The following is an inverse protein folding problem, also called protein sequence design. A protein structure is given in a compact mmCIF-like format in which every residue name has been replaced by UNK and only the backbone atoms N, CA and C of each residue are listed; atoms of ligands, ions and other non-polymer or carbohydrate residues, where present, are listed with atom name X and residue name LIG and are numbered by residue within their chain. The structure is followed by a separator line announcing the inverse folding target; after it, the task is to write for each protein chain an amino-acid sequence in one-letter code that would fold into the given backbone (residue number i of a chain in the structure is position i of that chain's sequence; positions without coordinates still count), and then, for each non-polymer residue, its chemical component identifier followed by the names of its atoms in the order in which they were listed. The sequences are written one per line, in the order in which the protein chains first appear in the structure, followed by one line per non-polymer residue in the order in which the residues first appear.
data_IF_529074745733
#
_entry.id   IF_529074745733
#
_cell.length_a   1.000
_cell.length_b   1.000
_cell.length_c   1.000
_cell.angle_alpha   90.00
_cell.angle_beta   90.00
_cell.angle_gamma   90.00
#
_symmetry.space_group_name_H-M   'P 1'
#
loop_
_entity.id
_entity.type
_entity.pdbx_description
1 polymer ?
#
# COMPACT_ATOMS: atom_id res chain seq x y z
N UNK A 1 26.05 -20.22 36.12
CA UNK A 1 25.47 -21.32 35.36
C UNK A 1 24.32 -20.37 33.99
N UNK A 2 24.96 -20.30 33.19
CA UNK A 2 24.78 -19.32 31.80
C UNK A 2 23.55 -19.32 30.93
N UNK A 3 22.69 -18.55 30.85
CA UNK A 3 21.56 -18.48 29.72
C UNK A 3 21.86 -17.14 28.94
N UNK A 4 22.91 -16.84 28.12
CA UNK A 4 23.15 -16.20 26.93
C UNK A 4 22.42 -16.89 25.74
N UNK A 5 21.85 -16.98 25.31
CA UNK A 5 21.42 -17.53 23.94
C UNK A 5 20.50 -16.08 23.53
N UNK A 6 21.10 -15.50 22.48
CA UNK A 6 20.52 -14.70 21.47
C UNK A 6 19.75 -15.75 20.55
N UNK A 7 18.38 -15.25 20.10
CA UNK A 7 17.90 -15.83 19.00
C UNK A 7 17.79 -14.25 18.30
N UNK A 8 18.94 -14.28 17.56
CA UNK A 8 19.06 -13.58 15.82
C UNK A 8 18.57 -14.37 15.23
N UNK A 9 16.94 -14.23 14.54
CA UNK A 9 16.58 -15.48 13.89
C UNK A 9 15.87 -13.84 12.38
N UNK A 10 16.72 -13.00 12.46
CA UNK A 10 16.92 -11.90 10.73
C UNK A 10 18.03 -12.71 10.27
N UNK A 11 17.86 -12.96 9.04
CA UNK A 11 18.40 -13.46 7.99
C UNK A 11 18.99 -14.86 7.99
N UNK A 12 18.06 -15.74 7.33
CA UNK A 12 17.79 -16.54 6.20
C UNK A 12 16.57 -16.56 5.29
N UNK A 13 16.55 -15.46 4.10
CA UNK A 13 16.14 -15.45 3.31
C UNK A 13 15.89 -16.84 2.55
N UNK A 14 15.36 -17.67 2.51
CA UNK A 14 15.18 -18.94 2.04
C UNK A 14 16.09 -18.85 0.37
N UNK A 15 17.57 -19.03 0.68
CA UNK A 15 17.67 -18.83 -0.75
C UNK A 15 17.45 -20.06 -2.03
N UNK A 16 17.04 -21.00 -1.30
CA UNK A 16 16.09 -21.87 -2.29
C UNK A 16 14.83 -21.45 -2.71
N UNK A 17 14.46 -21.08 -1.97
CA UNK A 17 12.79 -20.01 -2.15
C UNK A 17 12.78 -19.14 -3.45
N UNK A 18 13.70 -18.31 -3.15
CA UNK A 18 14.77 -17.20 -4.13
C UNK A 18 14.96 -18.01 -5.53
N UNK A 19 15.63 -18.74 -5.35
CA UNK A 19 16.10 -19.62 -6.84
C UNK A 19 14.64 -20.20 -7.47
N UNK A 20 14.06 -21.01 -6.45
CA UNK A 20 12.67 -21.50 -7.15
C UNK A 20 11.71 -20.34 -7.35
N UNK A 21 12.01 -18.96 -7.08
CA UNK A 21 10.97 -17.84 -7.46
C UNK A 21 11.97 -17.75 -8.73
N UNK A 22 13.32 -17.35 -8.77
CA UNK A 22 13.96 -17.03 -10.49
C UNK A 22 13.66 -17.59 -12.04
N UNK A 23 13.43 -19.14 -10.84
CA UNK A 23 12.86 -20.49 -11.92
C UNK A 23 11.61 -20.92 -12.33
N UNK A 24 10.71 -20.44 -11.23
CA UNK A 24 9.17 -19.84 -11.87
C UNK A 24 9.34 -18.83 -12.55
N UNK A 25 9.84 -18.00 -12.32
CA UNK A 25 9.92 -16.43 -13.17
C UNK A 25 10.44 -16.68 -14.87
N UNK A 26 10.77 -17.79 -14.87
CA UNK A 26 11.83 -18.06 -16.02
C UNK A 26 10.90 -17.97 -17.34
N UNK A 27 9.72 -17.19 -17.45
CA UNK A 27 8.30 -16.57 -18.49
C UNK A 27 9.25 -15.11 -18.31
N UNK A 28 10.44 -14.82 -18.10
CA UNK A 28 11.19 -13.56 -18.76
C UNK A 28 11.84 -14.43 -20.14
N UNK A 29 11.17 -13.22 -20.80
CA UNK A 29 11.65 -13.64 -22.50
C UNK A 29 12.92 -13.44 -22.62
N UNK A 30 13.77 -13.89 -23.19
CA UNK A 30 15.30 -13.62 -23.45
C UNK A 30 15.35 -12.49 -24.19
N UNK A 31 16.29 -11.43 -23.92
CA UNK A 31 16.47 -10.54 -24.96
C UNK A 31 17.03 -10.85 -26.00
N UNK A 32 16.53 -9.68 -27.22
CA UNK A 32 16.60 -10.01 -28.60
C UNK A 32 17.39 -8.57 -28.53
N UNK A 33 18.38 -9.06 -29.33
CA UNK A 33 19.91 -8.29 -29.19
C UNK A 33 19.06 -6.73 -30.05
N UNK A 34 19.90 -5.41 -29.35
CA UNK A 34 19.85 -4.41 -29.69
C UNK A 34 18.22 -3.35 -29.35
N UNK A 35 17.32 -3.64 -28.62
CA UNK A 35 15.82 -3.43 -28.73
C UNK A 35 15.91 -2.40 -27.57
N UNK A 36 15.57 -1.18 -26.99
CA UNK A 36 15.16 -1.20 -26.06
C UNK A 36 13.48 -1.35 -25.12
N UNK A 37 14.22 -1.67 -24.08
CA UNK A 37 13.14 -2.10 -23.14
C UNK A 37 11.93 -0.92 -22.99
N UNK A 38 10.77 -1.14 -22.43
CA UNK A 38 10.08 -0.23 -21.42
C UNK A 38 8.93 -0.90 -20.69
N UNK A 39 9.23 -0.78 -19.29
CA UNK A 39 8.36 -1.46 -18.53
C UNK A 39 7.35 -0.64 -17.94
N UNK A 40 6.08 -0.66 -18.33
CA UNK A 40 4.54 -0.21 -17.76
C UNK A 40 4.13 -1.01 -16.29
N UNK A 41 3.70 -0.49 -15.70
CA UNK A 41 3.32 -0.80 -14.37
C UNK A 41 1.57 -0.81 -14.72
N UNK A 42 0.51 -1.10 -14.51
CA UNK A 42 -0.58 -1.10 -14.19
C UNK A 42 -1.33 -0.91 -13.13
N UNK A 43 -2.04 0.12 -13.05
CA UNK A 43 -2.49 0.56 -11.18
C UNK A 43 -3.45 1.37 -11.39
N UNK A 44 -4.06 1.28 -10.54
CA UNK A 44 -6.16 1.35 -10.23
C UNK A 44 -6.62 0.44 -9.67
N UNK A 45 -8.10 1.23 -9.24
CA UNK A 45 -9.02 0.29 -8.66
C UNK A 45 -9.07 -0.80 -9.43
N UNK A 46 -9.95 -1.97 -8.83
CA UNK A 46 -10.60 -3.24 -9.26
C UNK A 46 -11.51 -3.14 -10.55
N UNK A 47 -12.08 -3.57 -10.88
CA UNK A 47 -13.54 -3.02 -12.48
C UNK A 47 -12.41 -1.64 -13.20
N UNK A 48 -11.72 -1.11 -13.19
CA UNK A 48 -11.51 -0.31 -13.88
C UNK A 48 -11.22 -0.59 -15.41
N UNK A 49 -10.61 -2.06 -15.65
CA UNK A 49 -9.75 -2.68 -16.69
C UNK A 49 -8.98 -2.82 -17.51
N UNK A 50 -7.38 -2.35 -15.65
CA UNK A 50 -6.19 -2.82 -16.16
C UNK A 50 -5.56 -3.61 -17.20
N UNK A 51 -6.58 -4.94 -16.53
CA UNK A 51 -6.15 -6.54 -17.63
C UNK A 51 -6.78 -6.31 -18.78
N UNK A 52 -7.53 -5.51 -19.06
CA UNK A 52 -8.27 -5.71 -20.38
C UNK A 52 -7.32 -4.26 -21.09
N UNK A 53 -6.63 -3.09 -20.39
CA UNK A 53 -6.05 -2.40 -21.33
C UNK A 53 -4.50 -2.98 -21.45
N UNK A 54 -4.27 -3.86 -20.57
CA UNK A 54 -2.72 -4.59 -20.52
C UNK A 54 -3.30 -6.00 -21.84
N UNK A 55 -4.50 -6.26 -22.34
CA UNK A 55 -4.50 -6.76 -23.65
C UNK A 55 -4.29 -5.99 -24.61
N UNK A 56 -5.33 -5.21 -24.62
CA UNK A 56 -4.89 -3.80 -25.83
C UNK A 56 -3.99 -3.68 -26.23
N UNK A 57 -2.77 -3.12 -25.14
CA UNK A 57 -1.25 -2.87 -25.48
C UNK A 57 -0.52 -3.86 -26.10
N UNK A 58 -0.74 -5.03 -25.70
CA UNK A 58 -0.42 -6.51 -26.28
C UNK A 58 -0.93 -6.59 -27.59
N UNK A 59 -2.22 -6.00 -27.85
CA UNK A 59 -2.35 -6.47 -29.03
C UNK A 59 -3.61 -7.74 -29.19
N UNK A 60 -3.11 -8.71 -27.79
CA UNK A 60 -3.84 -10.12 -28.10
C UNK A 60 -4.14 -9.99 -26.51
N UNK A 61 -4.88 -11.28 -26.18
CA UNK A 61 -5.69 -11.27 -24.98
C UNK A 61 -4.78 -12.96 -24.12
N UNK A 62 -4.02 -11.60 -23.63
CA UNK A 62 -2.93 -12.96 -22.48
C UNK A 62 -3.53 -12.65 -21.20
N UNK A 63 -3.95 -11.56 -20.04
CA UNK A 63 -4.49 -11.54 -18.65
C UNK A 63 -5.89 -11.83 -18.76
N UNK A 64 -6.41 -12.34 -17.77
CA UNK A 64 -7.73 -12.93 -17.55
C UNK A 64 -8.11 -11.40 -17.24
N UNK A 65 -9.13 -11.22 -18.49
CA UNK A 65 -9.64 -9.76 -17.59
C UNK A 65 -11.49 -10.81 -18.09
N UNK A 66 -12.27 -10.57 -16.42
CA UNK A 66 -13.88 -10.91 -16.66
C UNK A 66 -14.35 -9.85 -16.12
N UNK A 67 -15.36 -9.79 -16.54
CA UNK A 67 -16.93 -8.70 -16.18
C UNK A 67 -17.32 -8.70 -14.64
N UNK A 68 -16.85 -10.54 -13.92
CA UNK A 68 -17.33 -10.82 -12.79
C UNK A 68 -16.87 -9.58 -11.84
N UNK A 69 -17.76 -9.66 -10.76
CA UNK A 69 -17.69 -9.24 -9.45
C UNK A 69 -16.83 -9.42 -8.40
N UNK A 70 -16.17 -10.36 -8.94
CA UNK A 70 -14.70 -11.16 -8.06
C UNK A 70 -13.30 -10.24 -9.02
N UNK A 71 -12.75 -10.40 -7.59
CA UNK A 71 -11.26 -9.95 -8.40
C UNK A 71 -10.63 -11.04 -9.27
N UNK A 72 -10.07 -11.54 -10.69
CA UNK A 72 -9.64 -12.60 -11.27
C UNK A 72 -8.14 -12.62 -11.21
N UNK A 73 -7.42 -11.28 -11.15
CA UNK A 73 -5.60 -11.61 -10.85
C UNK A 73 -5.45 -11.59 -9.85
N UNK A 74 -5.08 -12.78 -8.97
CA UNK A 74 -4.34 -12.89 -8.02
C UNK A 74 -3.14 -12.40 -7.58
N UNK A 75 -2.29 -12.43 -8.27
CA UNK A 75 -0.66 -12.21 -8.76
C UNK A 75 -0.10 -11.07 -9.94
N UNK A 76 0.57 -11.22 -9.72
CA UNK A 76 1.68 -9.91 -10.71
C UNK A 76 2.14 -10.58 -11.58
N UNK A 77 1.74 -10.45 -12.92
CA UNK A 77 1.47 -10.72 -14.53
C UNK A 77 2.65 -10.18 -15.02
N UNK A 78 3.39 -10.47 -15.91
CA UNK A 78 4.62 -10.04 -16.76
C UNK A 78 4.13 -10.33 -18.01
N UNK A 79 3.70 -9.14 -19.34
CA UNK A 79 3.75 -10.07 -20.47
C UNK A 79 4.59 -9.05 -21.90
N UNK A 80 5.00 -9.65 -22.59
CA UNK A 80 5.75 -8.70 -23.70
C UNK A 80 5.28 -8.22 -25.10
N UNK A 81 5.08 -7.32 -25.71
CA UNK A 81 4.96 -7.20 -27.05
C UNK A 81 6.12 -6.16 -28.11
N UNK A 82 6.38 -6.82 -28.80
CA UNK A 82 7.42 -5.66 -29.65
C UNK A 82 6.93 -4.68 -30.38
N UNK A 83 6.63 -3.38 -30.43
CA UNK A 83 6.01 -2.40 -31.02
C UNK A 83 6.98 -1.49 -31.43
N UNK A 84 7.74 -1.28 -32.82
CA UNK A 84 8.26 -0.04 -33.55
C UNK A 84 9.65 0.00 -32.92
N UNK A 85 10.28 -1.20 -32.59
CA UNK A 85 11.69 -1.80 -32.38
C UNK A 85 11.83 -1.85 -30.52
N UNK A 86 10.53 -1.47 -29.92
CA UNK A 86 10.70 -1.49 -28.55
C UNK A 86 10.11 -2.44 -28.13
N UNK A 87 10.99 -3.29 -26.95
CA UNK A 87 9.91 -4.62 -26.09
C UNK A 87 9.69 -3.49 -25.05
N UNK A 88 8.09 -3.70 -25.17
CA UNK A 88 6.98 -3.61 -23.86
C UNK A 88 6.90 -4.38 -22.80
N UNK A 89 7.01 -4.03 -22.24
CA UNK A 89 7.16 -4.87 -20.73
C UNK A 89 6.07 -4.24 -20.52
N UNK A 90 4.46 -5.20 -20.32
CA UNK A 90 3.41 -4.64 -19.40
C UNK A 90 3.15 -5.64 -18.23
N UNK A 91 2.80 -5.09 -16.97
CA UNK A 91 2.96 -5.28 -16.09
C UNK A 91 1.63 -5.27 -15.36
N UNK A 92 0.86 -6.40 -15.12
CA UNK A 92 -0.35 -6.44 -14.70
C UNK A 92 -0.34 -6.68 -13.11
N UNK A 93 -1.22 -5.93 -12.37
CA UNK A 93 -0.99 -6.12 -10.97
C UNK A 93 -2.51 -6.43 -10.56
N UNK A 94 -2.70 -7.17 -9.30
CA UNK A 94 -4.21 -7.01 -8.79
C UNK A 94 -4.61 -5.76 -8.39
N UNK A 95 -5.87 -5.11 -8.49
CA UNK A 95 -6.96 -4.50 -8.31
C UNK A 95 -6.30 -3.85 -6.91
N UNK A 96 -6.45 -2.59 -6.45
CA UNK A 96 -6.85 -1.90 -5.54
C UNK A 96 -8.53 -2.20 -5.11
N UNK A 97 -8.87 -3.31 -4.11
CA UNK A 97 -10.42 -3.61 -4.03
C UNK A 97 -11.27 -2.57 -3.83
N UNK A 98 -12.49 -2.77 -4.35
CA UNK A 98 -13.44 -1.67 -3.78
C UNK A 98 -13.39 -0.57 -2.77
N UNK A 99 -13.35 -0.82 -1.74
CA UNK A 99 -13.34 -0.98 -0.24
C UNK A 99 -12.54 0.79 -0.02
N UNK A 100 -12.91 1.41 0.56
CA UNK A 100 -12.28 2.54 1.09
C UNK A 100 -10.99 2.19 1.87
N UNK A 101 -10.00 2.86 1.79
CA UNK A 101 -8.66 2.39 2.86
C UNK A 101 -8.82 2.62 4.56
N UNK A 102 -9.96 3.43 4.51
CA UNK A 102 -10.76 3.60 6.02
C UNK A 102 -11.37 2.33 6.57
N UNK A 103 -11.18 1.60 5.74
CA UNK A 103 -11.73 0.16 6.07
C UNK A 103 -11.06 -1.30 5.95
N UNK A 104 -9.80 -0.50 5.53
CA UNK A 104 -8.82 -1.91 4.92
C UNK A 104 -8.19 -2.10 5.83
N UNK A 105 -7.65 -3.65 5.98
CA UNK A 105 -6.91 -4.04 7.00
C UNK A 105 -5.18 -3.72 6.42
N UNK A 106 -4.33 -3.53 7.48
CA UNK A 106 -3.06 -3.16 7.48
C UNK A 106 -2.39 -4.99 6.38
N UNK A 107 -3.17 -5.68 7.03
CA UNK A 107 -2.55 -7.35 5.97
C UNK A 107 -2.53 -7.19 4.56
N UNK A 108 -4.13 -6.62 4.28
CA UNK A 108 -4.34 -6.57 2.96
C UNK A 108 -3.22 -5.64 2.10
N UNK A 109 -2.61 -4.62 2.91
CA UNK A 109 -2.10 -3.55 2.25
C UNK A 109 -0.47 -3.53 2.11
N UNK A 110 0.12 -4.98 3.22
CA UNK A 110 1.25 -5.26 3.07
C UNK A 110 1.34 -6.50 1.65
N UNK A 111 -0.03 -7.41 1.31
CA UNK A 111 -0.21 -8.19 0.51
C UNK A 111 0.40 -6.67 -0.80
N UNK A 112 -0.24 -5.70 -0.79
CA UNK A 112 -0.35 -5.09 -2.24
C UNK A 112 1.43 -4.58 -2.19
N UNK A 113 1.70 -3.78 -1.31
CA UNK A 113 3.06 -3.45 -1.58
C UNK A 113 3.93 -4.57 -1.92
N UNK A 114 3.48 -5.64 -1.10
CA UNK A 114 4.99 -7.06 -2.05
C UNK A 114 4.45 -6.78 -3.27
N UNK A 115 3.53 -7.19 -3.42
CA UNK A 115 2.95 -7.39 -5.05
C UNK A 115 3.55 -6.08 -5.97
N UNK A 116 3.47 -4.84 -5.34
CA UNK A 116 4.53 -3.82 -6.14
C UNK A 116 5.92 -3.87 -5.81
N UNK A 117 6.35 -4.56 -4.72
CA UNK A 117 7.83 -4.61 -5.10
C UNK A 117 8.69 -6.05 -5.79
N UNK A 118 7.53 -6.88 -5.71
CA UNK A 118 7.28 -7.57 -6.83
C UNK A 118 7.84 -7.30 -8.25
N UNK A 119 6.69 -6.47 -9.03
CA UNK A 119 6.77 -6.00 -9.98
C UNK A 119 7.88 -5.02 -10.35
N UNK A 120 8.53 -4.38 -9.56
CA UNK A 120 9.64 -3.53 -9.45
C UNK A 120 10.87 -4.57 -9.64
N UNK A 121 10.92 -6.02 -8.86
CA UNK A 121 11.84 -6.74 -9.26
C UNK A 121 11.82 -7.64 -10.44
N UNK A 122 10.72 -7.50 -11.26
CA UNK A 122 10.76 -8.55 -12.34
C UNK A 122 11.30 -7.41 -13.32
N UNK A 123 10.67 -6.21 -13.48
CA UNK A 123 11.37 -5.07 -14.51
C UNK A 123 12.64 -4.54 -14.27
N UNK A 124 13.98 -5.47 -15.21
CA UNK A 124 15.17 -4.84 -15.35
C UNK A 124 14.92 -3.34 -16.00
N UNK A 125 16.11 -2.66 -15.23
CA UNK A 125 16.14 -1.23 -15.52
C UNK A 125 14.84 -0.33 -15.21
N UNK A 126 13.92 -0.85 -14.23
CA UNK A 126 13.07 -0.16 -13.17
C UNK A 126 11.86 0.38 -14.25
N UNK A 127 10.55 0.61 -13.73
CA UNK A 127 9.66 0.43 -14.31
C UNK A 127 9.84 1.96 -14.45
N UNK A 128 9.19 2.23 -16.39
CA UNK A 128 9.49 3.48 -17.12
C UNK A 128 8.16 4.63 -17.16
N UNK A 129 7.01 3.29 -16.85
CA UNK A 129 5.65 4.11 -17.06
C UNK A 129 4.79 3.42 -16.07
N UNK A 130 3.46 4.47 -14.66
CA UNK A 130 2.74 3.93 -14.31
C UNK A 130 1.99 4.21 -14.90
N UNK A 131 0.85 3.07 -15.27
CA UNK A 131 -0.38 3.51 -16.04
C UNK A 131 -1.37 3.26 -15.10
N UNK A 132 -2.11 4.70 -14.65
CA UNK A 132 -3.27 5.07 -13.83
C UNK A 132 -4.55 4.61 -14.34
N UNK A 133 -5.38 3.48 -14.22
CA UNK A 133 -6.21 3.56 -15.09
C UNK A 133 -7.70 3.47 -14.67
N UNK A 134 -8.33 4.39 -15.11
CA UNK A 134 -9.75 4.79 -15.05
C UNK A 134 -10.74 4.53 -15.58
N UNK A 135 -11.89 4.40 -15.32
CA UNK A 135 -12.98 4.00 -15.98
C UNK A 135 -13.46 5.36 -16.37
N UNK A 136 -13.84 5.60 -17.90
CA UNK A 136 -14.75 6.59 -18.24
C UNK A 136 -16.36 6.46 -17.78
N UNK A 137 -16.54 5.34 -17.53
CA UNK A 137 -17.95 5.28 -17.52
C UNK A 137 -19.08 5.98 -16.35
N UNK A 138 -18.29 6.28 -15.12
CA UNK A 138 -18.30 7.00 -14.07
C UNK A 138 -17.92 8.34 -13.62
N UNK A 139 -18.16 8.86 -12.40
CA UNK A 139 -17.71 9.76 -11.85
C UNK A 139 -16.43 9.36 -11.00
N UNK A 140 -15.35 10.60 -10.98
CA UNK A 140 -14.30 10.05 -10.39
C UNK A 140 -14.43 10.24 -8.98
N UNK A 141 -14.24 9.05 -7.94
CA UNK A 141 -15.03 8.86 -6.41
C UNK A 141 -13.86 9.14 -5.51
N UNK A 142 -14.11 9.44 -4.15
CA UNK A 142 -13.55 9.38 -3.04
C UNK A 142 -12.60 8.22 -2.99
N UNK A 143 -13.72 6.76 -3.35
CA UNK A 143 -12.48 5.74 -3.77
C UNK A 143 -11.51 5.37 -4.37
N UNK A 144 -11.28 6.12 -5.71
CA UNK A 144 -10.04 6.73 -7.07
C UNK A 144 -9.85 7.26 -6.45
N UNK A 145 -9.92 8.70 -5.75
CA UNK A 145 -8.55 9.47 -4.76
C UNK A 145 -7.93 8.80 -3.61
N UNK A 146 -8.40 8.26 -3.06
CA UNK A 146 -8.15 6.89 -1.90
C UNK A 146 -6.46 6.19 -2.93
N UNK A 147 -7.62 5.23 -3.50
CA UNK A 147 -6.80 4.23 -4.50
C UNK A 147 -5.40 5.52 -4.98
N UNK A 148 -5.61 6.42 -5.85
CA UNK A 148 -4.18 7.24 -5.46
C UNK A 148 -3.35 7.70 -4.91
N UNK A 149 -3.87 7.72 -3.29
CA UNK A 149 -3.37 8.51 -2.52
C UNK A 149 -2.53 7.35 -1.81
N UNK A 150 -2.95 6.03 -1.57
CA UNK A 150 -2.04 4.70 -1.03
C UNK A 150 -1.46 4.52 -2.30
N UNK A 151 -1.20 4.56 -3.51
CA UNK A 151 -0.33 4.44 -3.74
C UNK A 151 1.10 5.09 -4.39
N UNK A 152 0.72 6.85 -4.23
CA UNK A 152 1.48 7.80 -3.66
C UNK A 152 2.60 7.68 -2.18
N UNK A 153 1.57 7.00 -1.37
CA UNK A 153 2.34 6.19 0.24
C UNK A 153 3.39 5.08 -0.43
N UNK A 154 3.15 4.37 -1.41
CA UNK A 154 3.78 3.17 -2.20
C UNK A 154 4.96 3.65 -2.53
N UNK A 155 4.73 4.34 -3.66
CA UNK A 155 5.82 4.93 -4.33
C UNK A 155 6.53 5.73 -4.42
N UNK A 156 6.02 6.73 -3.47
CA UNK A 156 6.60 8.26 -2.55
C UNK A 156 5.77 9.25 -4.27
N UNK A 157 5.34 10.42 -3.28
CA UNK A 157 4.52 11.43 -3.96
C UNK A 157 4.89 11.93 -5.25
N UNK A 158 5.97 11.52 -5.87
CA UNK A 158 6.06 12.07 -7.36
C UNK A 158 6.28 10.81 -8.50
N UNK A 159 5.83 10.04 -7.78
CA UNK A 159 5.80 8.78 -9.03
C UNK A 159 5.19 9.19 -10.11
N UNK A 160 3.80 9.72 -10.09
CA UNK A 160 2.94 10.34 -10.92
C UNK A 160 3.08 11.11 -11.60
N UNK A 161 3.96 12.30 -11.34
CA UNK A 161 4.63 13.49 -12.08
C UNK A 161 5.53 13.34 -12.69
N UNK A 162 6.25 11.96 -12.07
CA UNK A 162 7.92 11.96 -12.83
C UNK A 162 7.76 10.96 -14.15
N UNK A 163 6.74 9.69 -13.51
CA UNK A 163 6.57 8.30 -14.90
C UNK A 163 4.98 8.09 -15.10
N UNK A 164 4.07 8.76 -14.39
CA UNK A 164 2.51 9.33 -14.35
C UNK A 164 1.94 9.30 -15.66
N UNK A 165 1.08 8.13 -16.21
CA UNK A 165 -0.29 8.30 -17.46
C UNK A 165 -1.28 7.94 -17.03
N UNK A 166 -2.16 8.48 -17.29
CA UNK A 166 -3.75 8.28 -16.73
C UNK A 166 -4.51 7.56 -18.02
N UNK A 167 -4.94 6.67 -18.13
CA UNK A 167 -5.56 5.70 -19.24
C UNK A 167 -6.64 5.69 -18.80
N UNK A 168 -7.89 6.04 -19.68
CA UNK A 168 -9.28 6.00 -19.60
C UNK A 168 -9.68 4.73 -20.18
N UNK A 169 -10.49 4.01 -19.68
CA UNK A 169 -11.12 2.66 -20.62
C UNK A 169 -12.85 3.27 -20.86
N UNK A 170 -13.29 2.78 -21.65
CA UNK A 170 -14.44 3.17 -22.24
C UNK A 170 -14.30 4.02 -23.42
N UNK A 171 -13.40 4.29 -24.28
CA UNK A 171 -13.21 5.12 -24.97
C UNK A 171 -14.38 5.06 -25.80
N UNK A 172 -15.29 3.96 -26.48
CA UNK A 172 -16.53 4.13 -26.60
C UNK A 172 -17.72 4.85 -26.46
N UNK A 173 -17.44 5.17 -25.07
CA UNK A 173 -18.35 5.82 -24.09
C UNK A 173 -18.14 7.13 -24.58
N UNK A 174 -16.80 7.75 -24.61
CA UNK A 174 -16.49 8.94 -24.26
C UNK A 174 -17.33 9.49 -25.83
N UNK A 175 -16.62 8.74 -26.84
CA UNK A 175 -17.21 8.98 -28.34
C UNK A 175 -18.90 9.34 -28.48
N UNK A 176 -19.41 8.42 -27.90
CA UNK A 176 -20.92 8.61 -27.42
C UNK A 176 -21.13 9.80 -26.90
N UNK A 177 -20.65 10.12 -25.92
CA UNK A 177 -21.07 11.60 -25.07
C UNK A 177 -21.08 12.63 -25.89
N UNK A 178 -19.96 12.56 -26.53
CA UNK A 178 -19.22 13.80 -27.28
C UNK A 178 -20.49 14.21 -28.11
N UNK A 179 -21.26 13.06 -28.91
CA UNK A 179 -22.10 13.36 -29.93
C UNK A 179 -23.50 13.71 -29.18
N UNK A 180 -23.90 13.22 -28.26
CA UNK A 180 -24.99 12.94 -27.80
C UNK A 180 -24.82 14.74 -27.27
N UNK A 181 -24.00 15.28 -26.44
CA UNK A 181 -23.23 16.94 -26.46
C UNK A 181 -23.25 17.47 -27.48
N UNK A 182 -23.46 17.54 -28.33
CA UNK A 182 -23.50 17.93 -29.96
C UNK A 182 -21.99 18.62 -30.05
N UNK A 183 -20.66 18.26 -29.27
CA UNK A 183 -19.74 18.41 -29.14
C UNK A 183 -18.54 17.31 -29.90
N UNK A 184 -18.82 16.86 -31.22
CA UNK A 184 -18.28 15.50 -31.67
C UNK A 184 -17.08 16.09 -31.85
N UNK A 185 -16.22 17.26 -32.20
CA UNK A 185 -15.19 18.10 -32.59
C UNK A 185 -14.17 17.66 -31.35
N UNK A 186 -14.82 17.65 -30.43
CA UNK A 186 -13.84 18.01 -28.83
C UNK A 186 -12.78 17.01 -28.72
N UNK A 187 -11.69 17.06 -28.82
CA UNK A 187 -10.95 16.36 -28.51
C UNK A 187 -10.71 15.68 -27.21
N UNK A 188 -10.76 14.33 -26.94
CA UNK A 188 -10.19 14.02 -25.80
C UNK A 188 -9.05 14.64 -24.34
N UNK A 189 -8.14 15.03 -25.15
CA UNK A 189 -7.38 15.69 -24.53
C UNK A 189 -7.68 17.03 -24.58
N UNK A 190 -8.59 18.08 -24.95
CA UNK A 190 -9.00 19.16 -24.46
C UNK A 190 -10.54 19.06 -23.29
N UNK A 191 -11.01 17.59 -23.42
CA UNK A 191 -11.93 17.61 -22.33
C UNK A 191 -11.18 17.20 -21.34
N UNK A 192 -9.86 16.63 -21.30
CA UNK A 192 -8.87 16.31 -20.04
C UNK A 192 -8.57 17.73 -19.16
N UNK A 193 -8.28 18.93 -19.84
CA UNK A 193 -7.83 20.23 -19.42
C UNK A 193 -9.08 20.92 -18.81
N UNK A 194 -10.10 20.92 -19.48
CA UNK A 194 -11.64 21.61 -18.61
C UNK A 194 -11.96 21.15 -17.29
N UNK A 195 -11.00 19.47 -17.41
CA UNK A 195 -12.01 18.99 -15.87
C UNK A 195 -11.27 19.91 -14.45
N UNK A 196 -12.04 20.27 -13.85
CA UNK A 196 -12.08 20.47 -12.38
C UNK A 196 -11.90 19.97 -10.97
N UNK A 197 -11.88 20.67 -10.04
CA UNK A 197 -11.61 20.46 -9.33
C UNK A 197 -10.40 18.93 -8.64
N UNK A 198 -10.43 17.57 -7.89
CA UNK A 198 -9.90 16.86 -7.23
C UNK A 198 -9.02 15.88 -8.83
N UNK A 199 -10.01 15.72 -9.69
CA UNK A 199 -9.84 15.48 -11.02
C UNK A 199 -9.10 16.20 -11.99
N UNK A 200 -9.02 17.84 -12.03
CA UNK A 200 -8.24 18.25 -12.49
C UNK A 200 -7.32 18.45 -12.47
N UNK A 201 -6.83 18.46 -10.62
CA UNK A 201 -5.71 18.01 -9.97
C UNK A 201 -4.70 16.77 -10.21
N UNK A 202 -5.35 16.12 -10.49
CA UNK A 202 -5.12 14.81 -11.29
C UNK A 202 -4.15 14.70 -12.55
N UNK A 203 -5.10 15.22 -13.56
CA UNK A 203 -4.34 15.92 -14.67
C UNK A 203 -3.35 16.71 -14.74
N UNK A 204 -3.50 17.89 -14.00
CA UNK A 204 -2.07 18.76 -13.73
C UNK A 204 -0.92 18.08 -13.36
N UNK A 205 -0.99 17.32 -12.43
CA UNK A 205 -0.23 16.41 -11.51
C UNK A 205 0.67 15.23 -12.51
N UNK A 206 0.25 15.13 -13.15
CA UNK A 206 0.55 14.31 -14.48
C UNK A 206 1.07 14.61 -15.92
N UNK A 207 0.89 16.29 -15.78
CA UNK A 207 1.35 16.91 -17.21
C UNK A 207 0.71 16.58 -18.36
N UNK A 208 -0.82 16.79 -17.89
CA UNK A 208 -1.80 16.23 -19.20
C UNK A 208 -1.72 14.98 -19.94
N UNK A 209 -0.94 13.82 -19.12
CA UNK A 209 -0.47 12.81 -20.05
C UNK A 209 -1.32 11.59 -19.33
N UNK A 210 -2.71 11.87 -20.70
CA UNK A 210 -3.93 11.42 -20.59
C UNK A 210 -4.13 10.36 -21.80
N UNK A 211 -4.36 8.94 -22.08
CA UNK A 211 -5.18 8.22 -23.21
C UNK A 211 -6.37 7.57 -23.40
N UNK A 212 -6.96 7.66 -23.99
CA UNK A 212 -8.04 6.81 -23.94
C UNK A 212 -8.40 5.37 -25.10
N UNK A 213 -8.36 4.70 -24.32
CA UNK A 213 -8.75 3.28 -24.52
C UNK A 213 -9.89 2.89 -24.79
N UNK A 214 -10.68 2.45 -26.19
CA UNK A 214 -11.44 1.78 -26.22
C UNK A 214 -11.21 0.57 -26.24
N UNK A 215 -10.95 -0.70 -25.21
CA UNK A 215 -10.83 -1.67 -24.61
C UNK A 215 -11.80 -3.00 -25.59
N UNK A 216 -12.63 -2.21 -26.46
CA UNK A 216 -13.87 -3.02 -27.20
C UNK A 216 -13.43 -2.95 -28.50
N UNK A 217 -12.25 -2.09 -29.33
CA UNK A 217 -11.96 -2.08 -30.42
C UNK A 217 -11.48 -3.24 -31.17
N UNK A 218 -11.84 -3.77 -32.36
CA UNK A 218 -12.20 -4.86 -32.95
C UNK A 218 -11.09 -4.62 -34.05
N UNK A 219 -10.58 -3.76 -34.86
CA UNK A 219 -10.27 -3.74 -36.06
C UNK A 219 -8.70 -3.47 -35.35
N UNK A 220 -7.96 -4.10 -36.22
CA UNK A 220 -6.29 -3.56 -36.17
C UNK A 220 -5.93 -2.31 -36.31
N UNK A 221 -5.91 -1.48 -36.93
CA UNK A 221 -5.59 -0.48 -37.05
C UNK A 221 -6.14 1.07 -35.68
N UNK A 222 -7.47 0.50 -35.61
CA UNK A 222 -8.00 1.04 -34.07
C UNK A 222 -6.95 1.06 -33.38
N UNK A 223 -6.54 -0.20 -33.10
CA UNK A 223 -5.85 -1.10 -31.77
C UNK A 223 -4.00 -0.97 -31.93
N UNK A 224 -3.31 -0.79 -33.48
CA UNK A 224 -2.22 -0.01 -33.44
C UNK A 224 -2.53 1.29 -33.17
N UNK A 225 -3.13 2.26 -33.14
CA UNK A 225 -3.38 3.31 -32.94
C UNK A 225 -3.22 3.80 -31.21
N UNK A 226 -3.87 3.41 -30.54
CA UNK A 226 -4.07 3.08 -29.41
C UNK A 226 -2.56 2.62 -28.69
N UNK A 227 -2.11 1.15 -29.39
CA UNK A 227 -0.86 1.08 -28.78
C UNK A 227 0.34 1.99 -29.32
N UNK A 228 -0.08 2.51 -30.72
CA UNK A 228 1.29 4.00 -31.07
C UNK A 228 1.07 5.06 -30.03
N UNK A 229 0.02 5.40 -29.72
CA UNK A 229 0.12 6.51 -29.03
C UNK A 229 0.61 6.17 -27.34
N UNK A 230 0.23 5.08 -27.01
CA UNK A 230 0.74 4.71 -25.59
C UNK A 230 2.18 4.97 -25.83
N UNK A 231 2.93 4.23 -26.62
CA UNK A 231 4.36 3.87 -27.05
C UNK A 231 5.43 5.73 -26.84
N UNK A 232 4.52 6.27 -27.59
CA UNK A 232 4.79 7.97 -28.13
C UNK A 232 4.84 8.46 -26.62
N UNK A 233 3.67 8.52 -26.03
CA UNK A 233 3.59 8.79 -24.05
C UNK A 233 4.87 8.37 -23.61
N UNK A 234 5.13 7.28 -23.44
CA UNK A 234 6.37 6.41 -22.72
C UNK A 234 7.69 7.05 -23.39
N UNK A 235 7.93 6.90 -24.80
CA UNK A 235 9.15 7.74 -24.90
C UNK A 235 9.74 8.75 -24.03
N UNK A 236 8.60 9.67 -23.69
CA UNK A 236 9.21 10.75 -23.26
C UNK A 236 9.85 10.31 -21.88
N UNK A 237 9.68 9.89 -21.01
CA UNK A 237 10.52 9.30 -20.45
C UNK A 237 11.57 8.85 -20.48
N UNK A 238 12.73 9.62 -20.13
CA UNK A 238 13.79 9.53 -19.78
C UNK A 238 14.56 8.71 -18.51
N UNK A 239 13.90 8.50 -17.81
CA UNK A 239 14.43 7.82 -16.20
C UNK A 239 13.14 7.04 -15.85
N UNK A 240 14.00 6.02 -15.45
CA UNK A 240 13.07 4.73 -15.00
C UNK A 240 12.89 5.09 -13.20
N UNK A 241 11.25 4.66 -12.77
CA UNK A 241 11.36 4.27 -11.17
C UNK A 241 12.22 3.10 -10.91
N UNK A 242 13.21 3.09 -10.05
CA UNK A 242 13.67 1.74 -9.17
C UNK A 242 13.97 1.00 -8.53
N UNK A 243 14.27 0.35 -8.11
CA UNK A 243 14.31 -0.25 -6.37
C UNK A 243 14.84 0.74 -5.70
N UNK A 244 15.91 1.35 -5.61
CA UNK A 244 16.33 2.66 -5.08
C UNK A 244 15.55 3.63 -5.16
N UNK A 245 14.50 4.19 -5.45
CA UNK A 245 13.52 5.14 -5.61
C UNK A 245 12.06 4.12 -4.60
N UNK A 246 12.22 3.22 -4.69
CA UNK A 246 11.03 2.28 -3.76
C UNK A 246 11.70 2.22 -2.52
N UNK A 247 13.16 1.88 -2.23
CA UNK A 247 13.47 2.16 -1.36
C UNK A 247 13.42 3.21 -0.03
N UNK A 248 13.41 4.17 -1.24
CA UNK A 248 13.75 5.30 -0.49
C UNK A 248 12.41 6.01 0.62
N UNK A 249 10.84 5.12 -0.10
CA UNK A 249 10.24 5.59 0.60
C UNK A 249 10.04 4.54 1.67
N UNK A 250 10.60 3.66 2.16
CA UNK A 250 10.34 2.73 3.16
C UNK A 250 9.91 2.96 4.56
N UNK A 251 9.89 4.35 4.85
CA UNK A 251 9.41 4.54 6.09
C UNK A 251 8.23 5.35 6.44
N UNK A 252 7.58 5.80 5.02
CA UNK A 252 6.43 6.43 4.66
C UNK A 252 5.44 5.12 4.58
N UNK A 253 6.26 3.90 3.96
CA UNK A 253 5.30 2.92 3.63
C UNK A 253 4.86 2.17 5.02
N UNK A 254 5.94 2.20 5.92
CA UNK A 254 5.66 1.81 7.38
C UNK A 254 4.73 2.67 8.29
N UNK A 255 5.03 3.65 7.96
CA UNK A 255 3.91 4.78 8.53
C UNK A 255 2.34 4.69 8.33
N UNK A 256 2.41 4.36 6.97
CA UNK A 256 1.29 4.27 6.34
C UNK A 256 0.45 2.97 6.60
N UNK A 257 1.19 2.13 6.78
CA UNK A 257 0.87 0.78 7.75
C UNK A 257 0.45 0.68 9.04
N UNK A 258 1.23 1.39 10.16
CA UNK A 258 1.02 1.83 11.35
C UNK A 258 -0.40 2.10 11.37
N UNK A 259 -0.16 3.69 10.38
CA UNK A 259 -1.64 4.28 10.51
C UNK A 259 -2.88 3.30 10.34
N UNK A 260 -3.21 2.43 9.19
CA UNK A 260 -4.05 1.50 8.89
C UNK A 260 -4.35 0.29 10.19
N UNK A 261 -3.33 0.36 10.81
CA UNK A 261 -3.56 -0.75 12.03
C UNK A 261 -4.07 0.49 13.03
N UNK A 262 -3.88 1.51 13.32
CA UNK A 262 -4.14 2.63 14.57
C UNK A 262 -5.45 2.26 15.06
N UNK A 263 -6.77 2.14 14.76
CA UNK A 263 -7.86 2.22 15.32
C UNK A 263 -7.76 1.10 15.81
N UNK A 264 -7.51 -0.52 15.21
CA UNK A 264 -7.71 -1.89 16.26
C UNK A 264 -6.31 -1.35 17.02
N UNK A 265 -5.21 -1.06 17.07
CA UNK A 265 -4.34 -0.54 18.01
C UNK A 265 -4.81 0.17 19.18
N UNK A 266 -5.07 0.96 18.95
CA UNK A 266 -5.80 1.96 19.91
C UNK A 266 -7.15 1.00 20.90
N UNK A 267 -7.84 0.60 20.38
CA UNK A 267 -9.13 -0.18 20.53
C UNK A 267 -8.81 -0.99 21.61
N UNK A 268 -7.47 -2.22 21.27
CA UNK A 268 -6.66 -2.97 21.60
C UNK A 268 -6.17 -2.84 23.28
N UNK A 269 -4.83 -1.61 23.15
CA UNK A 269 -4.48 -1.13 23.64
C UNK A 269 -5.09 -0.20 25.26
N UNK A 270 -6.40 0.55 24.76
CA UNK A 270 -7.15 0.98 25.92
C UNK A 270 -8.17 0.04 26.44
N UNK A 271 -8.00 -1.28 26.13
CA UNK A 271 -8.90 -2.11 26.84
C UNK A 271 -7.93 -2.62 27.86
N UNK A 272 -6.51 -2.81 27.53
CA UNK A 272 -5.54 -3.17 28.22
C UNK A 272 -5.14 -2.28 29.75
N UNK A 273 -5.21 -1.01 28.83
CA UNK A 273 -4.87 0.14 30.17
C UNK A 273 -6.31 -0.05 31.10
N UNK A 274 -7.46 -0.35 30.26
CA UNK A 274 -8.65 -0.21 31.52
C UNK A 274 -8.54 -1.29 32.44
N UNK A 275 -8.36 -2.57 31.97
CA UNK A 275 -7.99 -4.08 32.68
C UNK A 275 -7.00 -3.34 33.54
N UNK A 276 -5.82 -2.96 33.73
CA UNK A 276 -4.66 -2.65 34.21
C UNK A 276 -5.22 -0.97 35.18
N UNK A 277 -6.06 -0.63 35.08
CA UNK A 277 -6.75 0.55 36.08
C UNK A 277 -7.72 -0.36 37.06
N UNK A 278 -8.27 -1.12 36.41
CA UNK A 278 -9.24 -2.24 37.34
C UNK A 278 -8.23 -2.95 38.28
N UNK A 279 -7.09 -3.45 38.03
CA UNK A 279 -6.66 -4.18 38.84
C UNK A 279 -5.87 -3.60 39.71
N UNK A 280 -5.75 -2.29 39.79
CA UNK A 280 -4.77 -1.15 40.26
C UNK A 280 -5.59 -1.18 41.45
N UNK A 281 -7.24 -0.57 40.54
CA UNK A 281 -8.06 -0.46 41.57
C UNK A 281 -8.52 -1.17 42.97
N UNK A 282 -8.35 -2.50 42.68
CA UNK A 282 -8.49 -3.54 43.47
C UNK A 282 -7.43 -3.77 44.14
N UNK A 283 -6.40 -3.43 43.80
CA UNK A 283 -4.90 -3.66 44.62
C UNK A 283 -5.30 -2.98 45.82
N UNK A 284 -5.59 -1.41 45.57
CA UNK A 284 -5.76 -0.36 46.94
C UNK A 284 -7.32 -0.65 47.94
N UNK A 285 -7.60 -2.06 47.63
CA UNK A 285 -9.04 -2.54 48.30
C UNK A 285 -8.55 -3.77 48.94
N UNK A 286 -7.75 -4.65 48.75
CA UNK A 286 -7.36 -5.71 48.88
C UNK A 286 -6.19 -6.10 49.84
N UNK A 287 -6.22 -6.44 50.44
CA UNK A 287 -4.66 -6.71 51.44
C UNK A 287 -3.95 -7.72 50.72
N UNK A 288 -4.19 -8.13 49.60
CA UNK A 288 -3.86 -9.63 49.14
C UNK A 288 -3.32 -9.76 47.73
N UNK A 289 -3.52 -8.71 47.18
CA UNK A 289 -3.12 -8.42 45.75
C UNK A 289 -1.81 -8.39 45.21
N UNK A 290 -1.70 -8.88 44.23
CA UNK A 290 -0.58 -8.90 43.47
C UNK A 290 0.22 -7.97 42.86
N UNK A 291 0.45 -7.38 43.47
CA UNK A 291 1.32 -6.05 43.23
C UNK A 291 2.24 -6.57 41.88
N UNK A 292 3.28 -7.42 42.62
CA UNK A 292 4.33 -7.73 41.64
C UNK A 292 3.76 -7.97 40.07
N UNK A 293 2.71 -8.97 40.42
CA UNK A 293 2.13 -9.06 38.76
C UNK A 293 1.80 -7.88 38.24
N UNK A 294 0.92 -7.43 38.56
CA UNK A 294 0.78 -5.63 38.28
C UNK A 294 1.55 -4.93 37.89
N UNK A 295 2.77 -4.71 38.52
CA UNK A 295 3.59 -4.14 37.97
C UNK A 295 4.27 -4.80 36.48
N UNK A 296 4.58 -6.11 36.69
CA UNK A 296 5.06 -6.76 35.26
C UNK A 296 4.17 -6.66 34.07
N UNK A 297 2.75 -6.37 34.20
CA UNK A 297 1.85 -6.52 33.31
C UNK A 297 1.93 -4.81 32.20
N UNK A 298 2.31 -4.20 33.50
CA UNK A 298 2.22 -2.52 33.05
C UNK A 298 3.37 -2.44 32.32
N UNK A 299 4.67 -3.15 32.57
CA UNK A 299 6.02 -3.32 32.13
C UNK A 299 6.01 -3.89 30.89
N UNK A 300 5.29 -4.69 30.61
CA UNK A 300 5.13 -5.79 29.41
C UNK A 300 4.17 -4.86 28.33
N UNK A 301 3.05 -4.60 29.12
CA UNK A 301 2.33 -3.45 28.40
C UNK A 301 3.10 -2.01 27.30
N UNK A 302 3.82 -1.69 28.37
CA UNK A 302 4.84 -0.36 27.94
C UNK A 302 5.84 -1.02 26.77
N UNK A 303 6.52 -1.86 26.58
CA UNK A 303 7.73 -2.65 25.92
C UNK A 303 6.34 -3.24 24.75
N UNK A 304 5.51 -3.64 24.50
CA UNK A 304 4.66 -4.15 23.49
C UNK A 304 3.99 -2.66 22.46
N UNK A 305 3.78 -1.60 23.60
CA UNK A 305 3.54 -0.33 22.93
C UNK A 305 4.31 0.63 21.89
N UNK A 306 5.58 0.15 22.93
CA UNK A 306 6.60 0.81 22.02
C UNK A 306 7.07 0.24 20.71
N UNK A 307 7.26 -1.33 21.01
CA UNK A 307 7.24 -1.96 20.03
C UNK A 307 6.08 -1.78 19.01
N UNK A 308 5.21 -1.79 19.00
CA UNK A 308 3.78 -1.54 17.69
C UNK A 308 4.12 -0.25 17.21
N UNK A 309 4.67 0.98 18.33
CA UNK A 309 4.43 2.35 17.86
C UNK A 309 5.68 2.60 16.83
N UNK A 310 7.00 1.95 17.14
CA UNK A 310 7.72 1.81 16.55
C UNK A 310 8.85 2.74 16.06
N UNK A 311 8.01 4.12 17.04
CA UNK A 311 8.98 5.50 17.22
C UNK A 311 8.23 6.37 16.28
N UNK A 312 6.74 5.83 15.51
CA UNK A 312 6.17 6.72 14.71
C UNK A 312 5.72 7.94 15.62
N UNK A 313 5.04 7.99 16.91
CA UNK A 313 4.80 8.63 18.13
C UNK A 313 2.98 8.81 18.01
N UNK A 314 2.71 7.79 17.05
CA UNK A 314 1.01 7.67 16.65
C UNK A 314 0.11 7.05 17.58
N UNK A 315 0.95 6.72 19.01
CA UNK A 315 0.50 6.03 19.99
C UNK A 315 0.75 7.00 21.49
N UNK A 316 1.59 8.09 21.27
CA UNK A 316 1.76 8.39 22.27
C UNK A 316 1.23 9.20 23.80
N UNK A 317 -0.54 9.25 22.76
CA UNK A 317 -1.58 9.20 23.37
C UNK A 317 -1.88 7.81 24.81
N UNK A 318 -1.76 6.71 23.93
CA UNK A 318 -1.84 6.05 24.96
C UNK A 318 -0.37 5.47 25.83
N UNK A 319 0.65 5.59 25.12
CA UNK A 319 2.00 5.92 26.02
C UNK A 319 1.71 6.61 27.23
N UNK A 320 0.81 8.14 27.35
CA UNK A 320 0.66 9.06 28.15
C UNK A 320 -0.26 8.32 29.66
N UNK A 321 -1.25 8.00 28.52
CA UNK A 321 -2.53 6.94 29.70
C UNK A 321 -1.65 5.65 30.53
N UNK A 322 -0.86 4.98 30.02
CA UNK A 322 0.21 4.14 30.56
C UNK A 322 1.21 4.97 31.56
N UNK A 323 1.91 5.64 31.20
CA UNK A 323 2.57 6.56 31.98
C UNK A 323 2.04 7.00 33.48
N UNK A 324 0.82 6.96 33.17
CA UNK A 324 -0.42 7.85 34.32
C UNK A 324 -0.81 6.54 35.24
N UNK A 325 -1.13 5.69 34.68
CA UNK A 325 -1.61 4.49 35.39
C UNK A 325 -0.04 3.78 36.57
N UNK A 326 1.22 3.64 35.82
CA UNK A 326 2.11 3.28 36.27
C UNK A 326 2.79 4.03 37.02
N UNK A 327 2.38 5.61 37.22
CA UNK A 327 2.48 6.08 38.43
C UNK A 327 1.95 6.10 39.95
N UNK A 328 0.27 5.73 39.58
CA UNK A 328 -0.70 5.34 40.84
C UNK A 328 -0.25 3.83 40.89
N UNK A 329 0.19 2.91 40.24
CA UNK A 329 0.95 1.72 40.73
C UNK A 329 2.28 1.95 41.38
N UNK A 330 3.14 2.92 41.22
CA UNK A 330 3.94 3.01 42.36
C UNK A 330 4.04 4.09 43.66
N UNK A 331 2.65 4.89 43.33
CA UNK A 331 2.29 5.51 44.85
C UNK A 331 1.15 3.93 45.64
N UNK A 332 0.59 3.05 45.24
CA UNK A 332 0.32 2.15 45.76
C UNK A 332 1.51 1.57 46.33
N UNK A 333 2.37 1.21 45.67
CA UNK A 333 3.36 0.10 45.96
C UNK A 333 4.12 0.87 47.31
N UNK A 334 4.03 2.55 47.46
CA UNK A 334 4.92 3.47 48.66
C UNK A 334 4.31 3.23 49.64
N UNK A 335 2.59 3.31 49.52
CA UNK A 335 1.84 3.40 50.56
C UNK A 335 1.62 1.95 51.56
N UNK A 336 2.10 0.56 50.17
CA UNK A 336 1.96 -0.77 50.54
C UNK A 336 2.79 -0.79 51.79
N UNK A 337 4.18 -0.46 51.21
CA UNK A 337 6.02 -0.79 52.02
C UNK A 337 5.59 0.22 52.81
N UNK A 338 4.88 1.12 53.15
CA UNK A 338 5.05 2.07 54.50
C UNK A 338 4.33 1.00 55.40
N UNK A 339 2.99 0.68 54.72
CA UNK A 339 2.24 -0.02 56.20
C UNK A 339 2.97 -1.28 56.49
N UNK A 340 3.60 -2.29 55.54
CA UNK A 340 4.62 -3.25 56.31
C UNK A 340 5.52 -2.75 57.12
N UNK A 341 6.02 -1.70 56.79
CA UNK A 341 7.17 -1.32 58.17
C UNK A 341 6.40 -0.86 59.39
N UNK A 342 5.32 0.03 59.59
CA UNK A 342 4.70 0.25 60.35
C UNK A 342 3.85 -1.33 61.34
N UNK A 343 3.64 -2.41 60.50
CA UNK A 343 2.77 -3.46 61.59
C UNK A 343 4.76 -4.83 61.95
N UNK A 344 5.34 -4.43 61.10
CA UNK A 344 6.56 -4.56 61.81
C UNK A 344 7.38 -4.03 62.80
N UNK A 345 7.21 -2.87 62.98
CA UNK A 345 7.71 -1.83 64.07
C UNK A 345 7.05 -1.82 65.57
N UNK A 346 5.28 -2.04 64.93
CA UNK A 346 4.19 -2.58 66.07
C UNK A 346 4.02 -4.01 66.61
N UNK A 347 4.65 -5.10 66.10
CA UNK A 347 5.38 -6.48 66.59
C UNK A 347 6.62 -6.13 67.22
N UNK A 348 7.85 -5.75 66.68
CA UNK A 348 8.85 -5.79 67.97
C UNK A 348 8.81 -4.70 69.17
N UNK A 349 8.03 -3.58 69.36
CA UNK A 349 7.64 -3.42 70.69
C UNK A 349 6.34 -4.11 71.69
N UNK A 350 5.94 -5.20 71.52
CA UNK A 350 5.57 -6.39 72.11
C UNK A 350 6.60 -6.67 73.04
N UNK A 351 7.89 -6.79 72.69
CA UNK A 351 8.55 -7.97 73.99
C UNK A 351 9.44 -7.33 75.19
#
# INVERSE_FOLDING_TARGET
MSYFNRDENLQEVNIKNLIDFFQAASTVPTISDGKKQRNLLLLGKTGHGKSATGNSTLGHREFKSSSSASSVTSEVQCKQVEFNGFVINVIDTPGLADTTFKNRRAEEMQVVIENMKQAIHMSPGGIHAFLFVVSFSGRFTEEDRSCLDAFKQIFGPTFLEENGIIVFTHGDLFQGSMEEEETPDKSFKEWCREQTGPFGDLMKECKYRCLLFNNSQRDSAGKQNQLKQLVEQVRVFERSYTHEHFQQYCDLRNEFIIKLKLPELKASFQRLIDNLNSDVNELGRTRNANLSVVTQNAGQLEQRLAAEDGGTGLLDDMKAQLARTRQRIHNCMQIESERRRQENDSSCSIF
#
